data_IF_873757746148
#
_entry.id   IF_873757746148
#
_cell.length_a   1.000
_cell.length_b   1.000
_cell.length_c   1.000
_cell.angle_alpha   90.00
_cell.angle_beta   90.00
_cell.angle_gamma   90.00
#
_symmetry.space_group_name_H-M   'P 1'
#
loop_
_entity.id
_entity.type
_entity.pdbx_description
1 polymer ?
#
# COMPACT_ATOMS: atom_id res chain seq x y z
N UNK A 1 -33.48 12.06 -76.19
CA UNK A 1 -33.94 12.68 -75.32
C UNK A 1 -33.82 13.67 -74.77
N UNK A 2 -33.97 15.06 -74.91
CA UNK A 2 -35.35 15.49 -73.63
C UNK A 2 -34.65 16.19 -72.31
N UNK A 3 -33.92 17.29 -72.39
CA UNK A 3 -34.37 17.89 -71.33
C UNK A 3 -34.45 18.51 -69.68
N UNK A 4 -34.01 19.39 -69.33
CA UNK A 4 -34.07 19.57 -68.00
C UNK A 4 -33.38 20.05 -67.35
N UNK A 5 -33.19 21.51 -67.19
CA UNK A 5 -32.59 21.94 -65.98
C UNK A 5 -33.17 21.90 -64.48
N UNK A 6 -32.17 22.39 -63.90
CA UNK A 6 -32.72 23.43 -62.46
C UNK A 6 -31.47 24.05 -61.92
N UNK A 7 -31.50 25.38 -62.04
CA UNK A 7 -30.59 25.84 -61.34
C UNK A 7 -31.09 26.68 -59.88
N UNK A 8 -30.13 26.44 -58.83
CA UNK A 8 -30.81 26.72 -57.40
C UNK A 8 -29.67 27.23 -57.09
N UNK A 9 -29.49 28.88 -56.42
CA UNK A 9 -28.62 29.57 -55.93
C UNK A 9 -29.45 29.44 -54.51
N UNK A 10 -28.70 29.43 -53.45
CA UNK A 10 -28.82 29.89 -52.02
C UNK A 10 -27.75 29.89 -50.71
N UNK A 11 -26.83 30.96 -50.67
CA UNK A 11 -26.46 30.56 -49.60
C UNK A 11 -24.56 30.26 -49.48
N UNK A 12 -23.92 30.98 -49.83
CA UNK A 12 -22.62 31.24 -49.72
C UNK A 12 -22.12 29.96 -48.10
N UNK A 13 -20.74 29.21 -48.90
CA UNK A 13 -19.52 29.25 -48.12
C UNK A 13 -18.92 28.46 -48.79
N UNK A 14 -17.46 29.12 -49.24
CA UNK A 14 -16.34 28.35 -50.07
C UNK A 14 -15.50 27.22 -49.48
N UNK A 15 -15.30 26.15 -50.22
CA UNK A 15 -14.65 25.25 -49.99
C UNK A 15 -12.99 25.84 -50.24
N UNK A 16 -12.07 25.62 -49.09
CA UNK A 16 -10.89 25.76 -50.29
C UNK A 16 -9.89 23.99 -48.99
N UNK A 17 -10.18 22.83 -49.74
CA UNK A 17 -8.99 22.09 -49.60
C UNK A 17 -7.67 22.47 -50.21
N UNK A 18 -6.44 22.24 -49.41
CA UNK A 18 -5.05 22.79 -50.16
C UNK A 18 -4.29 21.69 -49.34
N UNK A 19 -3.47 20.46 -50.37
CA UNK A 19 -2.79 19.91 -49.88
C UNK A 19 -1.28 20.35 -50.16
N UNK A 20 0.02 20.07 -48.93
CA UNK A 20 1.03 20.35 -49.84
C UNK A 20 1.77 21.63 -49.75
N UNK A 21 2.12 22.10 -48.63
CA UNK A 21 3.78 22.64 -49.30
C UNK A 21 5.15 22.84 -48.28
N UNK A 22 6.09 22.31 -48.33
CA UNK A 22 7.15 22.32 -47.21
C UNK A 22 7.63 23.60 -47.23
N UNK A 23 7.85 24.02 -45.93
CA UNK A 23 8.80 24.80 -45.43
C UNK A 23 9.69 24.64 -43.46
N UNK A 24 11.04 24.49 -43.98
CA UNK A 24 11.82 24.00 -43.29
C UNK A 24 12.02 25.90 -42.45
N UNK A 25 12.27 25.84 -40.93
CA UNK A 25 12.83 26.95 -40.50
C UNK A 25 12.89 26.83 -38.98
N UNK A 26 14.41 26.73 -38.91
CA UNK A 26 15.71 26.11 -37.54
C UNK A 26 15.40 27.83 -36.74
N UNK A 27 14.76 27.45 -35.41
CA UNK A 27 15.44 28.50 -34.91
C UNK A 27 15.92 27.89 -33.14
N UNK A 28 16.99 27.82 -33.24
CA UNK A 28 17.65 27.50 -32.52
C UNK A 28 18.09 28.82 -31.49
N UNK A 29 17.57 28.86 -29.98
CA UNK A 29 17.81 29.92 -29.27
C UNK A 29 18.11 29.30 -27.92
N UNK A 30 19.48 29.68 -27.91
CA UNK A 30 19.95 29.37 -26.31
C UNK A 30 19.43 29.95 -25.69
N UNK A 31 18.72 30.32 -24.05
CA UNK A 31 18.89 31.26 -23.26
C UNK A 31 19.39 30.40 -22.58
N UNK A 32 20.72 30.80 -22.03
CA UNK A 32 21.54 30.52 -20.48
C UNK A 32 20.31 31.36 -19.26
N UNK A 33 20.42 30.85 -18.10
CA UNK A 33 20.02 31.15 -17.07
C UNK A 33 21.02 30.82 -16.03
N UNK A 34 21.08 31.89 -15.48
CA UNK A 34 22.27 31.72 -13.94
C UNK A 34 21.74 32.00 -13.30
N UNK A 35 22.43 30.19 -12.07
CA UNK A 35 22.53 29.90 -10.68
C UNK A 35 22.52 31.24 -9.91
N UNK A 36 21.16 31.57 -9.19
CA UNK A 36 21.48 32.57 -8.15
C UNK A 36 20.99 31.23 -6.62
N UNK A 37 22.43 30.98 -6.19
CA UNK A 37 21.95 30.41 -5.01
C UNK A 37 21.85 31.26 -3.59
N UNK A 38 20.55 31.17 -2.69
CA UNK A 38 20.10 31.95 -1.61
C UNK A 38 20.35 31.36 -0.58
N UNK A 39 21.38 31.26 0.11
CA UNK A 39 21.35 31.22 1.84
C UNK A 39 21.02 32.19 2.35
N UNK A 40 19.77 32.01 3.21
CA UNK A 40 20.03 33.18 4.39
C UNK A 40 19.30 32.43 5.29
N UNK A 41 19.80 32.12 6.58
CA UNK A 41 19.72 32.34 7.99
C UNK A 41 20.72 33.03 8.67
N UNK A 42 21.22 33.50 10.06
CA UNK A 42 19.47 33.08 10.91
C UNK A 42 19.63 34.67 11.74
N UNK A 43 18.87 34.86 12.13
CA UNK A 43 18.26 35.71 13.76
C UNK A 43 18.13 35.20 14.47
N UNK A 44 18.40 34.28 15.74
CA UNK A 44 18.13 34.22 17.16
C UNK A 44 18.07 35.77 17.98
N UNK A 45 16.88 35.90 18.68
CA UNK A 45 16.40 36.61 19.56
C UNK A 45 16.20 36.07 20.85
N UNK A 46 17.46 36.89 21.37
CA UNK A 46 17.73 36.67 23.36
C UNK A 46 17.31 37.91 23.77
N UNK A 47 16.42 37.46 24.86
CA UNK A 47 15.78 38.56 25.64
C UNK A 47 15.71 37.64 27.45
N UNK A 48 16.39 38.58 28.05
CA UNK A 48 16.46 38.18 29.56
C UNK A 48 15.78 38.74 30.70
N UNK A 49 15.14 37.95 31.14
CA UNK A 49 14.17 38.56 32.68
C UNK A 49 14.17 37.28 33.46
N UNK A 50 14.94 37.27 34.71
CA UNK A 50 15.13 37.03 35.93
C UNK A 50 14.16 37.97 36.68
N UNK A 51 13.45 37.37 38.05
CA UNK A 51 13.89 37.71 39.10
C UNK A 51 12.59 37.13 40.51
N UNK A 52 13.62 36.62 41.22
CA UNK A 52 13.41 35.11 42.10
C UNK A 52 12.30 35.74 43.09
N UNK A 53 11.67 34.74 44.24
CA UNK A 53 11.18 35.08 45.08
C UNK A 53 10.92 33.99 46.21
N UNK A 54 11.14 33.41 47.45
CA UNK A 54 10.86 32.37 47.89
C UNK A 54 10.24 32.27 48.89
N UNK A 55 9.16 31.15 49.20
CA UNK A 55 9.35 30.63 50.94
C UNK A 55 8.69 29.62 50.69
N UNK A 56 8.87 28.98 51.91
CA UNK A 56 8.70 27.98 53.17
C UNK A 56 7.83 26.59 52.76
N UNK A 57 8.58 25.91 53.98
CA UNK A 57 8.24 24.19 53.78
C UNK A 57 6.93 24.15 55.11
N UNK A 58 7.20 22.44 55.79
CA UNK A 58 6.03 22.23 55.61
C UNK A 58 5.35 22.19 56.79
N UNK A 59 3.96 21.32 57.19
CA UNK A 59 3.03 20.89 58.18
C UNK A 59 2.68 19.42 58.06
N UNK A 60 3.18 18.89 58.70
CA UNK A 60 2.63 17.16 58.86
C UNK A 60 1.36 17.32 59.76
N UNK A 61 0.76 16.15 59.83
CA UNK A 61 -0.16 15.67 60.35
C UNK A 61 -1.09 14.28 60.16
N UNK A 62 -0.86 12.87 60.17
CA UNK A 62 -0.87 12.02 61.91
C UNK A 62 -2.33 11.68 61.04
N UNK A 63 -1.95 10.56 60.86
CA UNK A 63 -2.36 9.32 62.14
C UNK A 63 -4.25 8.90 61.63
N UNK A 64 -4.39 7.50 61.19
CA UNK A 64 -4.97 6.55 61.65
C UNK A 64 -5.99 5.68 61.12
N UNK A 65 -5.90 4.04 61.12
CA UNK A 65 -6.84 3.22 60.77
C UNK A 65 -6.16 1.67 60.53
N UNK A 66 -6.21 0.91 61.65
CA UNK A 66 -5.98 -1.28 61.61
C UNK A 66 -6.15 -1.51 60.06
N UNK A 67 -5.83 -2.76 59.97
CA UNK A 67 -5.44 -3.59 59.25
C UNK A 67 -6.71 -4.67 58.71
N UNK A 68 -6.67 -5.80 58.55
CA UNK A 68 -5.69 -6.75 57.26
C UNK A 68 -6.84 -6.88 55.96
N UNK A 69 -6.56 -7.52 54.95
CA UNK A 69 -6.80 -8.65 53.64
C UNK A 69 -5.64 -8.83 52.92
N UNK A 70 -4.85 -9.94 52.85
CA UNK A 70 -4.19 -10.82 51.66
C UNK A 70 -5.55 -10.54 50.60
N UNK A 71 -5.06 -10.52 49.63
CA UNK A 71 -5.32 -11.73 49.07
C UNK A 71 -4.13 -12.02 47.89
N UNK A 72 -3.21 -13.13 48.01
CA UNK A 72 -2.37 -13.64 46.91
C UNK A 72 -1.82 -13.56 45.90
N UNK A 73 -0.52 -12.78 45.88
CA UNK A 73 0.43 -12.98 44.66
C UNK A 73 0.16 -14.10 44.00
N UNK A 74 -0.73 -14.60 43.16
CA UNK A 74 -0.37 -15.74 42.17
C UNK A 74 0.71 -15.20 41.20
N UNK A 75 1.47 -15.80 40.66
CA UNK A 75 2.75 -15.52 39.89
C UNK A 75 2.47 -15.22 38.92
N UNK A 76 2.98 -13.92 38.44
CA UNK A 76 3.09 -13.36 37.36
C UNK A 76 3.96 -14.66 36.50
N UNK A 77 3.26 -15.56 35.82
CA UNK A 77 4.13 -16.52 34.76
C UNK A 77 4.94 -15.62 33.93
N UNK A 78 5.94 -15.51 34.00
CA UNK A 78 6.84 -14.59 33.19
C UNK A 78 6.17 -15.51 31.14
N UNK A 79 4.90 -14.73 30.64
CA UNK A 79 4.53 -15.00 29.12
C UNK A 79 5.83 -15.05 28.14
N UNK A 80 6.67 -16.15 28.07
CA UNK A 80 7.86 -15.53 26.82
C UNK A 80 6.85 -14.29 26.03
N UNK A 81 7.83 -13.26 25.89
CA UNK A 81 6.97 -12.44 24.88
C UNK A 81 7.44 -13.14 23.42
N UNK A 82 6.26 -12.93 22.72
CA UNK A 82 5.44 -13.94 21.69
C UNK A 82 4.50 -15.04 21.44
N UNK A 83 4.01 -14.91 23.26
CA UNK A 83 3.16 -15.88 23.52
C UNK A 83 1.78 -14.94 24.30
N UNK A 84 1.58 -13.63 24.02
CA UNK A 84 0.46 -12.95 24.63
C UNK A 84 -0.43 -13.11 23.63
N UNK A 85 -1.47 -13.90 23.97
CA UNK A 85 -2.57 -13.97 23.45
C UNK A 85 -3.68 -13.08 23.36
N UNK A 86 -4.35 -12.45 22.45
CA UNK A 86 -5.25 -11.32 22.22
C UNK A 86 -6.23 -11.82 21.35
N UNK A 87 -7.33 -11.40 22.05
CA UNK A 87 -8.85 -11.61 21.60
C UNK A 87 -9.14 -10.85 20.28
N UNK A 88 -9.49 -10.77 19.20
CA UNK A 88 -9.75 -9.81 18.17
C UNK A 88 -10.99 -10.76 17.40
N UNK A 89 -12.18 -9.86 18.17
CA UNK A 89 -13.27 -10.50 17.73
C UNK A 89 -14.22 -9.26 17.39
N UNK A 90 -14.87 -8.34 16.29
CA UNK A 90 -15.81 -7.96 15.95
C UNK A 90 -16.66 -8.27 14.89
N UNK A 91 -17.95 -9.08 16.42
CA UNK A 91 -18.77 -9.95 15.55
C UNK A 91 -19.95 -9.22 14.59
N UNK A 92 -19.58 -7.55 14.90
CA UNK A 92 -20.31 -6.71 14.23
C UNK A 92 -19.91 -6.38 13.31
N UNK A 93 -20.55 -5.84 11.92
CA UNK A 93 -19.63 -4.84 11.24
C UNK A 93 -19.28 -3.51 11.90
N UNK A 94 -18.11 -3.49 11.68
CA UNK A 94 -17.41 -2.46 12.59
C UNK A 94 -16.27 -1.60 11.26
N UNK A 95 -16.69 -0.40 11.67
CA UNK A 95 -15.63 0.97 10.74
C UNK A 95 -14.21 0.48 10.63
N UNK A 96 -13.86 0.34 9.42
CA UNK A 96 -12.63 -0.19 9.38
C UNK A 96 -11.63 0.69 10.07
N UNK A 97 -11.55 2.11 10.18
CA UNK A 97 -11.00 3.22 10.88
C UNK A 97 -10.92 2.57 12.68
N UNK A 98 -12.02 1.85 13.16
CA UNK A 98 -11.96 1.35 14.38
C UNK A 98 -11.04 0.25 14.51
N UNK A 99 -11.27 -0.96 13.85
CA UNK A 99 -10.12 -2.00 13.78
C UNK A 99 -8.48 -0.81 13.73
N UNK A 100 -8.22 -0.75 12.81
CA UNK A 100 -7.29 -0.04 12.55
C UNK A 100 -6.80 0.61 14.07
N UNK A 101 -7.34 1.60 14.65
CA UNK A 101 -6.68 1.66 15.90
C UNK A 101 -6.71 1.04 16.99
N UNK A 102 -7.75 -0.10 17.22
CA UNK A 102 -7.56 -1.31 18.21
C UNK A 102 -5.98 -1.80 17.50
N UNK A 103 -5.95 -2.42 16.12
CA UNK A 103 -4.63 -2.59 15.31
C UNK A 103 -3.39 -1.91 16.25
N UNK A 104 -3.34 -0.79 15.85
CA UNK A 104 -1.86 0.51 16.24
C UNK A 104 -1.46 0.03 17.48
N UNK A 105 -3.16 0.03 18.79
CA UNK A 105 -2.49 0.10 20.03
C UNK A 105 -1.80 -0.62 20.62
N UNK A 106 -2.40 -2.11 20.21
CA UNK A 106 -1.55 -3.47 20.86
C UNK A 106 -0.34 -3.97 19.86
N UNK A 107 0.29 -3.15 18.61
CA UNK A 107 0.98 -3.37 18.12
C UNK A 107 1.86 -2.35 18.46
N UNK A 108 1.88 -1.07 18.93
CA UNK A 108 2.56 0.42 18.82
C UNK A 108 3.21 0.63 17.96
N UNK A 109 2.45 0.70 17.12
CA UNK A 109 3.08 1.16 15.61
C UNK A 109 1.89 2.08 14.83
N UNK A 110 2.44 3.37 14.75
CA UNK A 110 2.41 4.81 14.00
C UNK A 110 1.20 3.95 12.95
N UNK A 111 0.25 4.54 12.40
CA UNK A 111 -0.44 4.12 11.42
C UNK A 111 -1.08 5.43 10.74
N UNK A 112 -0.88 5.45 9.00
CA UNK A 112 -1.60 6.67 8.62
C UNK A 112 -2.25 6.32 7.62
N UNK A 113 -3.63 6.32 7.32
CA UNK A 113 -4.63 6.28 6.88
C UNK A 113 -5.05 6.92 6.23
N UNK A 114 -4.94 6.24 4.31
CA UNK A 114 -5.23 7.46 3.32
C UNK A 114 -6.65 7.45 3.10
N UNK A 115 -7.20 8.95 2.44
CA UNK A 115 -8.31 9.28 2.35
C UNK A 115 -9.46 8.52 1.67
N UNK A 116 -9.17 7.19 0.93
CA UNK A 116 -9.72 6.41 0.16
C UNK A 116 -10.37 5.20 1.29
N UNK A 117 -9.97 5.18 2.89
CA UNK A 117 -9.88 3.94 3.06
C UNK A 117 -11.14 4.09 4.50
N UNK A 118 -12.69 3.49 3.95
CA UNK A 118 -13.85 3.81 4.12
C UNK A 118 -14.60 2.04 4.46
N UNK A 119 -15.70 1.92 4.81
CA UNK A 119 -16.11 0.54 5.07
C UNK A 119 -16.37 0.01 6.02
N UNK A 120 -17.17 -1.01 6.34
CA UNK A 120 -17.28 -1.69 7.46
C UNK A 120 -17.09 -2.95 7.38
N UNK A 121 -15.95 -3.86 8.12
CA UNK A 121 -15.72 -5.19 7.89
C UNK A 121 -16.21 -5.92 9.38
N UNK A 122 -16.18 -7.07 8.93
CA UNK A 122 -16.75 -8.09 10.42
C UNK A 122 -15.83 -9.16 10.46
N UNK A 123 -14.83 -9.39 11.95
CA UNK A 123 -14.07 -10.25 11.73
C UNK A 123 -14.28 -11.59 12.94
N UNK A 124 -14.36 -12.75 12.72
CA UNK A 124 -15.12 -13.57 13.64
C UNK A 124 -14.11 -14.36 14.47
N UNK A 125 -13.40 -14.41 15.18
CA UNK A 125 -12.36 -15.25 15.72
C UNK A 125 -12.94 -16.47 17.17
N UNK A 126 -13.25 -16.95 17.22
CA UNK A 126 -13.69 -17.87 18.13
C UNK A 126 -12.37 -18.40 19.40
N UNK A 127 -11.00 -18.12 18.74
CA UNK A 127 -10.55 -18.58 19.59
C UNK A 127 -9.36 -17.51 19.97
N UNK A 128 -8.71 -17.08 21.24
CA UNK A 128 -7.52 -16.18 21.29
C UNK A 128 -6.47 -16.99 20.24
N UNK A 129 -5.97 -15.68 19.62
CA UNK A 129 -4.85 -16.11 18.92
C UNK A 129 -3.45 -15.37 19.52
N UNK A 130 -2.41 -15.18 18.81
CA UNK A 130 -1.15 -14.69 18.59
C UNK A 130 -1.09 -13.47 18.20
N UNK A 131 -0.48 -12.45 18.58
CA UNK A 131 -0.26 -11.36 18.31
C UNK A 131 0.36 -11.57 16.51
N UNK A 132 1.42 -12.33 16.52
CA UNK A 132 1.40 -12.33 14.95
C UNK A 132 0.25 -12.85 14.17
N UNK A 133 -0.45 -14.16 14.37
CA UNK A 133 -1.70 -14.51 13.72
C UNK A 133 -2.81 -13.62 13.75
N UNK A 134 -2.94 -12.80 15.02
CA UNK A 134 -3.69 -11.57 15.10
C UNK A 134 -3.60 -10.55 14.00
N UNK A 135 -2.33 -10.18 13.44
CA UNK A 135 -1.62 -9.38 12.61
C UNK A 135 -2.30 -9.67 11.28
N UNK A 136 -1.89 -10.88 10.98
CA UNK A 136 -2.45 -11.89 9.84
C UNK A 136 -3.49 -11.65 9.42
N UNK A 137 -4.61 -12.09 10.36
CA UNK A 137 -6.07 -11.76 10.57
C UNK A 137 -6.54 -10.51 9.87
N UNK A 138 -5.70 -9.30 10.84
CA UNK A 138 -5.87 -7.62 10.38
C UNK A 138 -5.57 -7.36 8.41
N UNK A 139 -4.27 -8.07 8.53
CA UNK A 139 -3.96 -8.13 7.14
C UNK A 139 -5.16 -8.39 5.95
N UNK A 140 -5.71 -9.95 6.25
CA UNK A 140 -6.51 -10.04 5.54
C UNK A 140 -7.66 -9.86 5.21
N UNK A 141 -7.99 -9.54 6.74
CA UNK A 141 -9.56 -8.37 6.61
C UNK A 141 -9.48 -7.07 5.54
N UNK A 142 -8.34 -6.66 5.77
CA UNK A 142 -8.17 -5.14 4.66
C UNK A 142 -8.18 -6.12 3.22
N UNK A 143 -7.39 -6.85 3.10
CA UNK A 143 -7.38 -7.27 1.73
C UNK A 143 -8.73 -7.85 1.04
N UNK A 144 -9.70 -8.41 1.94
CA UNK A 144 -10.92 -8.68 1.30
C UNK A 144 -11.72 -7.05 1.51
N UNK A 145 -11.30 -6.21 2.05
CA UNK A 145 -11.93 -5.18 1.52
C UNK A 145 -11.35 -4.38 0.85
N UNK A 146 -10.48 -5.11 0.22
CA UNK A 146 -9.93 -3.90 -0.79
C UNK A 146 -8.47 -2.78 -0.83
N UNK A 147 -8.23 -3.10 0.82
CA UNK A 147 -6.86 -2.20 1.67
C UNK A 147 -5.83 -3.49 1.70
N UNK A 148 -4.52 -2.61 1.64
CA UNK A 148 -3.30 -2.94 2.21
C UNK A 148 -2.49 -2.02 2.66
N UNK A 149 -1.79 -2.95 3.42
CA UNK A 149 -0.84 -1.91 4.13
C UNK A 149 0.73 -1.76 3.34
N UNK A 150 1.21 -0.51 3.69
CA UNK A 150 2.25 -0.49 3.31
C UNK A 150 3.71 0.15 3.94
N UNK A 151 4.53 -0.04 4.38
CA UNK A 151 5.67 0.14 5.46
C UNK A 151 6.56 1.36 4.61
N UNK A 152 6.51 2.34 5.29
CA UNK A 152 7.60 3.54 4.92
C UNK A 152 8.35 3.54 6.40
N UNK A 153 9.45 3.20 6.57
CA UNK A 153 10.44 3.50 7.63
C UNK A 153 9.48 2.50 9.35
N UNK A 154 9.38 3.88 9.98
CA UNK A 154 8.56 3.33 10.76
C UNK A 154 6.79 3.33 11.31
N UNK A 155 6.65 3.67 10.31
CA UNK A 155 5.03 4.08 9.99
C UNK A 155 4.25 2.73 8.81
N UNK A 156 2.74 2.61 9.36
CA UNK A 156 2.46 1.85 8.36
C UNK A 156 1.31 2.66 7.72
N UNK A 157 1.25 2.80 6.27
CA UNK A 157 0.20 3.17 5.74
C UNK A 157 -0.71 2.26 4.76
N UNK A 158 -2.22 2.82 5.45
CA UNK A 158 -3.07 2.00 4.59
C UNK A 158 -3.62 2.68 3.84
N UNK A 159 -3.43 1.65 2.35
CA UNK A 159 -3.98 2.25 0.87
C UNK A 159 -5.11 1.21 0.34
N UNK A 160 -5.41 1.86 -0.86
CA UNK A 160 -6.34 1.11 -1.57
C UNK A 160 -5.31 0.07 -2.44
N UNK A 161 -5.55 -1.20 -2.28
CA UNK A 161 -4.66 -2.56 -2.88
C UNK A 161 -4.15 -1.29 -4.59
N UNK A 162 -5.33 -1.16 -5.04
CA UNK A 162 -5.12 -0.39 -6.27
C UNK A 162 -4.11 0.80 -6.71
N UNK A 163 -3.24 1.35 -5.77
CA UNK A 163 -3.02 2.43 -5.20
C UNK A 163 -1.50 1.90 -4.61
N UNK A 164 -1.77 1.05 -3.73
CA UNK A 164 -0.55 0.20 -3.59
C UNK A 164 0.47 -0.29 -4.31
N UNK A 165 0.22 -1.18 -5.15
CA UNK A 165 0.84 -1.83 -6.16
C UNK A 165 2.20 -0.90 -7.16
N UNK A 166 2.02 0.57 -6.58
CA UNK A 166 2.88 1.23 -7.40
C UNK A 166 3.64 1.98 -6.41
N UNK A 167 3.58 1.58 -4.80
CA UNK A 167 4.08 2.21 -4.54
C UNK A 167 5.28 1.12 -3.80
N UNK A 168 5.97 1.56 -2.66
CA UNK A 168 7.31 0.74 -2.63
C UNK A 168 6.54 -0.59 -1.56
N UNK A 169 6.37 -1.28 -2.62
CA UNK A 169 6.63 -3.04 -1.85
C UNK A 169 7.99 -3.72 -1.66
N UNK A 170 8.00 -4.58 -0.66
CA UNK A 170 9.08 -5.65 -0.69
C UNK A 170 8.87 -6.25 -2.04
N UNK A 171 10.29 -6.24 -2.95
CA UNK A 171 10.53 -7.19 -4.84
C UNK A 171 11.36 -8.40 -4.19
N UNK A 172 10.62 -9.49 -4.40
CA UNK A 172 10.85 -10.67 -4.47
C UNK A 172 11.61 -11.01 -5.77
N UNK A 173 12.95 -12.08 -6.10
CA UNK A 173 12.84 -12.55 -6.98
C UNK A 173 12.54 -14.37 -6.99
N UNK A 174 12.96 -15.13 -8.32
CA UNK A 174 13.10 -16.31 -8.46
C UNK A 174 11.15 -16.87 -8.93
N UNK A 175 11.42 -18.20 -8.70
CA UNK A 175 10.06 -18.47 -9.02
C UNK A 175 9.77 -20.07 -7.90
N UNK A 176 10.75 -20.05 -6.95
CA UNK A 176 10.29 -21.07 -6.05
C UNK A 176 10.08 -20.81 -4.57
N UNK A 177 9.70 -19.42 -4.39
CA UNK A 177 9.62 -19.02 -2.88
C UNK A 177 9.34 -17.59 -3.43
N UNK A 178 8.05 -17.47 -1.99
CA UNK A 178 7.54 -16.19 -2.09
C UNK A 178 6.79 -16.16 -0.31
N UNK A 179 6.68 -15.15 0.31
CA UNK A 179 6.56 -15.19 2.23
C UNK A 179 5.19 -15.69 2.05
N UNK A 180 4.90 -15.88 3.34
CA UNK A 180 3.35 -16.66 4.14
C UNK A 180 2.61 -15.49 4.31
N UNK A 181 2.32 -14.31 3.73
CA UNK A 181 1.67 -13.24 4.25
C UNK A 181 0.91 -12.84 3.23
N UNK A 182 -0.25 -12.06 3.92
CA UNK A 182 -1.32 -11.01 3.41
C UNK A 182 -1.24 -9.57 2.83
N UNK A 183 0.00 -9.90 3.50
CA UNK A 183 1.01 -8.12 2.51
C UNK A 183 0.92 -8.22 1.07
N UNK A 184 1.10 -7.44 0.34
CA UNK A 184 0.97 -6.96 -0.86
C UNK A 184 2.60 -7.08 -1.30
N UNK A 185 3.27 -7.98 -2.22
CA UNK A 185 4.52 -7.65 -2.39
C UNK A 185 4.70 -8.00 -4.50
N UNK A 186 6.03 -7.56 -4.57
CA UNK A 186 6.07 -8.04 -6.36
C UNK A 186 7.24 -8.78 -6.02
N UNK A 187 6.80 -9.94 -7.20
CA UNK A 187 7.53 -11.21 -7.54
C UNK A 187 8.11 -10.72 -8.75
N UNK A 188 9.39 -11.32 -8.98
CA UNK A 188 9.60 -11.27 -10.28
C UNK A 188 10.32 -12.76 -10.87
N UNK A 189 9.95 -13.60 -11.77
CA UNK A 189 9.51 -14.57 -12.27
C UNK A 189 10.17 -14.64 -13.78
N UNK A 190 11.54 -15.25 -13.80
CA UNK A 190 12.29 -15.23 -15.12
C UNK A 190 11.40 -16.51 -15.47
N UNK A 191 10.75 -17.03 -16.92
CA UNK A 191 10.53 -18.28 -17.38
C UNK A 191 11.51 -18.88 -18.63
N UNK A 192 11.72 -20.08 -18.48
CA UNK A 192 12.60 -20.75 -19.11
C UNK A 192 12.41 -21.16 -20.69
N UNK A 193 10.84 -21.85 -20.54
CA UNK A 193 10.54 -22.49 -22.13
C UNK A 193 9.29 -21.98 -22.31
N UNK A 194 8.67 -21.43 -21.40
CA UNK A 194 7.28 -20.30 -22.02
C UNK A 194 7.46 -18.85 -21.97
N UNK A 195 6.64 -18.49 -23.34
CA UNK A 195 6.63 -16.99 -23.27
C UNK A 195 5.81 -16.40 -22.46
N UNK A 196 6.28 -14.82 -21.62
CA UNK A 196 5.72 -14.72 -21.02
C UNK A 196 4.07 -13.68 -20.74
N UNK A 197 4.28 -13.63 -22.18
CA UNK A 197 2.75 -13.28 -22.83
C UNK A 197 1.93 -14.12 -23.07
N UNK A 198 2.20 -15.43 -22.83
CA UNK A 198 0.96 -16.70 -23.18
C UNK A 198 0.65 -17.06 -21.90
N UNK A 199 1.84 -16.93 -20.73
CA UNK A 199 1.42 -17.36 -19.44
C UNK A 199 0.38 -15.95 -18.64
N UNK A 200 0.69 -14.63 -18.89
CA UNK A 200 0.31 -13.61 -18.64
C UNK A 200 -1.38 -13.45 -18.72
N UNK A 201 -1.73 -13.76 -20.12
CA UNK A 201 -2.67 -14.08 -20.78
C UNK A 201 -3.82 -15.40 -20.10
N UNK A 202 -3.03 -16.50 -19.75
CA UNK A 202 -3.33 -17.82 -19.60
C UNK A 202 -3.76 -17.16 -18.09
N UNK A 203 -3.07 -16.87 -17.05
CA UNK A 203 -3.09 -16.44 -15.70
C UNK A 203 -4.22 -15.71 -15.59
N UNK A 204 -4.81 -14.25 -16.04
CA UNK A 204 -5.30 -13.20 -16.52
C UNK A 204 -6.84 -13.89 -15.92
N UNK A 205 -7.08 -14.73 -15.16
CA UNK A 205 -8.42 -15.73 -15.40
C UNK A 205 -8.54 -15.92 -13.94
N UNK A 206 -7.64 -15.95 -13.37
CA UNK A 206 -6.88 -16.38 -11.93
C UNK A 206 -7.03 -15.40 -11.24
N UNK A 207 -5.73 -14.46 -11.60
CA UNK A 207 -5.46 -12.90 -10.57
C UNK A 207 -6.20 -11.87 -11.30
N UNK A 208 -6.14 -10.65 -10.65
CA UNK A 208 -6.73 -9.39 -11.28
C UNK A 208 -5.70 -8.90 -12.49
N UNK A 209 -6.42 -8.84 -13.79
CA UNK A 209 -5.86 -8.36 -15.06
C UNK A 209 -4.28 -7.17 -14.34
N UNK A 210 -4.32 -6.47 -13.78
CA UNK A 210 -3.58 -5.83 -13.03
C UNK A 210 -2.59 -6.04 -12.65
N UNK A 211 -2.42 -7.42 -11.87
CA UNK A 211 -1.67 -8.22 -11.11
C UNK A 211 -0.32 -8.39 -11.66
N UNK A 212 -0.59 -8.70 -13.09
CA UNK A 212 0.72 -9.25 -13.74
C UNK A 212 0.96 -8.74 -14.88
N UNK A 213 2.21 -8.57 -14.98
CA UNK A 213 3.18 -8.10 -16.17
C UNK A 213 3.71 -8.49 -16.91
N UNK A 214 4.17 -8.68 -18.26
CA UNK A 214 4.78 -9.70 -18.91
C UNK A 214 5.91 -8.71 -19.52
N UNK A 215 7.81 -8.90 -19.21
CA UNK A 215 8.53 -8.00 -19.79
C UNK A 215 8.89 -9.29 -20.68
N UNK A 216 9.06 -9.01 -22.45
CA UNK A 216 9.43 -9.44 -23.22
C UNK A 216 10.31 -9.75 -23.66
N UNK A 217 11.87 -8.41 -23.43
CA UNK A 217 13.14 -8.67 -23.50
C UNK A 217 13.59 -9.69 -22.40
N UNK A 218 13.32 -10.21 -21.55
CA UNK A 218 14.26 -10.66 -20.51
C UNK A 218 13.11 -11.92 -20.25
N UNK A 219 11.88 -12.44 -21.38
CA UNK A 219 11.15 -13.10 -20.56
C UNK A 219 10.54 -13.78 -19.61
N UNK A 220 10.43 -12.06 -18.87
CA UNK A 220 10.16 -11.96 -17.37
C UNK A 220 8.67 -11.91 -16.93
N UNK A 221 8.00 -12.46 -15.80
CA UNK A 221 6.58 -12.32 -15.03
C UNK A 221 7.15 -11.24 -14.09
N UNK A 222 5.95 -10.60 -14.31
CA UNK A 222 6.16 -9.00 -12.96
C UNK A 222 5.01 -9.62 -11.95
N UNK A 223 4.72 -9.91 -11.40
CA UNK A 223 3.48 -10.29 -10.63
C UNK A 223 2.90 -9.59 -9.20
N UNK A 224 2.80 -8.52 -9.21
CA UNK A 224 2.31 -8.06 -7.69
C UNK A 224 1.22 -8.30 -6.81
N UNK A 225 0.85 -9.08 -6.14
CA UNK A 225 -0.35 -9.66 -5.20
C UNK A 225 0.02 -9.98 -3.83
N UNK A 226 -0.64 -10.47 -3.05
CA UNK A 226 -0.52 -10.76 -1.61
C UNK A 226 0.67 -12.20 -1.75
N UNK A 227 1.09 -12.01 -0.58
CA UNK A 227 2.16 -13.47 -0.51
C UNK A 227 1.62 -14.72 -1.18
N UNK A 228 0.46 -14.95 -0.35
CA UNK A 228 -0.12 -16.21 -0.53
C UNK A 228 -0.95 -16.27 -2.03
N UNK A 229 -1.21 -15.48 -2.37
CA UNK A 229 -1.81 -15.50 -3.81
C UNK A 229 -0.79 -15.68 -5.42
N UNK A 230 0.55 -15.27 -4.82
CA UNK A 230 1.83 -15.31 -5.48
C UNK A 230 2.39 -16.24 -5.49
N UNK A 231 2.30 -16.99 -4.09
CA UNK A 231 2.47 -18.33 -4.08
C UNK A 231 1.78 -19.05 -5.03
N UNK A 232 0.60 -19.38 -4.78
CA UNK A 232 -0.56 -20.04 -5.49
C UNK A 232 -0.20 -19.86 -7.17
N UNK A 233 0.81 -19.32 -7.65
CA UNK A 233 0.55 -18.34 -8.92
C UNK A 233 2.09 -19.19 -9.32
N UNK A 234 2.71 -19.08 -8.45
CA UNK A 234 4.49 -19.60 -8.58
C UNK A 234 3.95 -20.96 -8.74
N UNK A 235 3.51 -21.26 -8.17
CA UNK A 235 3.05 -23.16 -8.21
C UNK A 235 2.33 -23.43 -8.98
N UNK A 236 1.73 -22.88 -9.90
CA UNK A 236 0.85 -22.98 -11.73
C UNK A 236 2.14 -23.14 -12.77
N UNK A 237 3.03 -21.97 -12.41
CA UNK A 237 3.70 -21.22 -13.27
C UNK A 237 4.84 -22.47 -13.64
N UNK A 238 5.21 -23.13 -12.34
CA UNK A 238 6.03 -24.00 -12.26
C UNK A 238 5.97 -25.50 -13.35
N UNK A 239 4.51 -25.81 -12.79
CA UNK A 239 4.15 -26.89 -14.00
C UNK A 239 3.65 -26.34 -14.86
N UNK A 240 3.60 -24.79 -15.61
CA UNK A 240 3.55 -25.16 -16.77
C UNK A 240 5.27 -24.70 -17.72
N UNK A 241 5.82 -24.00 -16.95
CA UNK A 241 7.28 -23.92 -16.94
C UNK A 241 8.02 -25.54 -17.41
N UNK A 242 7.31 -25.96 -18.60
CA UNK A 242 8.34 -27.23 -18.99
C UNK A 242 9.21 -27.32 -20.22
N UNK A 243 9.94 -28.02 -19.97
CA UNK A 243 10.55 -28.52 -21.07
C UNK A 243 9.81 -29.33 -22.04
N UNK A 244 8.83 -28.63 -23.15
CA UNK A 244 8.44 -29.27 -24.21
C UNK A 244 7.53 -30.31 -24.13
N UNK A 245 6.27 -30.61 -24.27
CA UNK A 245 5.86 -30.44 -25.41
C UNK A 245 4.46 -29.50 -25.94
N UNK A 246 5.27 -28.43 -26.57
CA UNK A 246 4.62 -27.59 -27.55
C UNK A 246 3.75 -28.57 -28.89
N UNK A 247 2.70 -28.66 -28.57
CA UNK A 247 2.00 -29.07 -29.89
C UNK A 247 2.02 -28.28 -31.55
#
# INVERSE_FOLDING_TARGET
MAKGLSCFTLGGFRVIRLRHISTVLLFSLLIQQPLEAQEDAPTVDDGPGQTEGPADTPSANAQGGKAPNKPVEQGAATIPEGQELVSIDFPEPTEIKDIIRAVALWTGKNVIIGKNVSGKIQMISPRKVTKEEAYQAFLSALNVAGYTTVETGKVIKIVATTTAAKDNLSIYQGSNWSPRTDKLITQIVPLRYIEARVVQTTLSQLVPSNSIIAYQPTNTLIISDTGYRVRRVLKIIEMLDVAGQQP
#
